data_IF_293227902408
#
_entry.id   IF_293227902408
#
_cell.length_a   1.000
_cell.length_b   1.000
_cell.length_c   1.000
_cell.angle_alpha   90.00
_cell.angle_beta   90.00
_cell.angle_gamma   90.00
#
_symmetry.space_group_name_H-M   'P 1'
#
loop_
_entity.id
_entity.type
_entity.pdbx_description
1 polymer ?
#
# COMPACT_ATOMS: atom_id res chain seq x y z
N UNK A 1 -0.66 2.77 12.40
CA UNK A 1 -0.82 2.01 12.61
C UNK A 1 -2.27 1.71 13.61
N UNK A 2 -3.41 1.70 13.32
CA UNK A 2 -4.41 0.97 13.71
C UNK A 2 -4.33 0.19 15.20
N UNK A 3 -5.11 -0.16 16.00
CA UNK A 3 -4.99 -1.14 16.92
C UNK A 3 -5.14 -2.29 16.88
N UNK A 4 -5.77 -2.72 15.27
CA UNK A 4 -5.15 -3.75 14.46
C UNK A 4 -4.80 -3.59 13.29
N UNK A 5 -4.30 -4.92 12.67
CA UNK A 5 -4.04 -5.19 11.59
C UNK A 5 -4.83 -6.32 10.53
N UNK A 6 -5.58 -6.37 9.57
CA UNK A 6 -5.46 -7.33 8.74
C UNK A 6 -4.69 -7.34 7.95
N UNK A 7 -4.08 -8.61 7.64
CA UNK A 7 -3.20 -8.32 6.19
C UNK A 7 -3.56 -10.38 5.89
N UNK A 8 -3.34 -10.23 3.86
CA UNK A 8 -3.51 -11.64 3.22
C UNK A 8 -2.40 -11.26 2.02
N UNK A 9 -2.14 -12.59 1.86
CA UNK A 9 -1.23 -12.30 -0.05
C UNK A 9 -1.83 -13.30 -0.63
N UNK A 10 -2.30 -12.58 -1.84
CA UNK A 10 -2.31 -13.33 -3.21
C UNK A 10 -1.17 -13.19 -4.05
N UNK A 11 -0.75 -14.44 -3.52
CA UNK A 11 0.79 -15.12 -4.36
C UNK A 11 1.05 -15.49 -5.81
N UNK A 12 -0.76 -15.79 -6.86
CA UNK A 12 -0.86 -16.00 -7.52
C UNK A 12 -1.18 -14.23 -8.75
N UNK A 13 -1.28 -13.71 -7.73
CA UNK A 13 -1.62 -11.83 -8.57
C UNK A 13 -0.75 -11.45 -8.32
N UNK A 14 0.74 -11.97 -7.44
CA UNK A 14 0.95 -10.71 -6.21
C UNK A 14 0.90 -9.37 -6.01
N UNK A 15 0.06 -9.83 -5.34
CA UNK A 15 -0.58 -8.47 -4.66
C UNK A 15 -0.90 -9.04 -2.83
N UNK A 16 -0.94 -8.04 -1.82
CA UNK A 16 -1.34 -8.05 -0.44
C UNK A 16 -2.41 -7.46 -0.22
N UNK A 17 -3.72 -7.52 0.59
CA UNK A 17 -4.48 -7.18 1.03
C UNK A 17 -4.44 -6.37 2.31
N UNK A 18 -4.52 -5.55 2.79
CA UNK A 18 -4.18 -4.57 4.12
C UNK A 18 -4.85 -3.65 4.82
N UNK A 19 -5.44 -3.89 6.10
CA UNK A 19 -6.50 -3.17 6.94
C UNK A 19 -5.27 -2.85 8.31
N UNK A 20 -5.67 -1.76 8.73
CA UNK A 20 -5.28 -1.54 9.90
C UNK A 20 -3.26 -0.21 9.26
N UNK A 21 -2.99 -0.24 8.51
CA UNK A 21 -2.12 0.22 8.13
C UNK A 21 -1.83 1.18 7.04
N UNK A 22 -1.76 2.21 7.13
CA UNK A 22 -1.78 3.84 7.18
C UNK A 22 -0.54 3.84 6.30
N UNK A 23 -0.66 5.15 4.92
CA UNK A 23 0.34 5.23 4.51
C UNK A 23 1.58 5.91 4.97
N UNK A 24 1.38 6.69 6.63
CA UNK A 24 2.61 6.65 7.45
C UNK A 24 3.54 5.47 7.88
N UNK A 25 2.90 4.72 7.69
CA UNK A 25 3.47 3.58 8.16
C UNK A 25 4.31 2.77 7.41
N UNK A 26 3.79 2.73 6.14
CA UNK A 26 4.86 2.70 4.55
C UNK A 26 6.10 3.23 4.57
N UNK A 27 5.53 4.14 4.39
CA UNK A 27 6.82 5.93 4.54
C UNK A 27 7.34 5.55 5.88
N UNK A 28 7.29 4.78 6.79
CA UNK A 28 8.30 4.58 7.65
C UNK A 28 9.40 3.75 8.03
N UNK A 29 8.98 2.98 6.38
CA UNK A 29 9.69 1.87 5.92
C UNK A 29 11.37 2.68 5.46
N UNK A 30 10.97 3.17 4.79
CA UNK A 30 11.91 3.90 3.71
C UNK A 30 11.37 5.38 3.24
N UNK A 31 11.97 6.36 4.79
CA UNK A 31 11.75 7.56 4.17
C UNK A 31 12.56 8.34 3.48
N UNK A 32 13.65 7.73 2.25
CA UNK A 32 14.25 8.30 1.71
C UNK A 32 13.37 8.07 0.03
N UNK A 33 12.55 7.58 -0.08
CA UNK A 33 11.97 7.08 -1.18
C UNK A 33 11.09 8.81 -1.68
N UNK A 34 11.21 9.01 -2.63
CA UNK A 34 10.36 10.12 -3.08
C UNK A 34 8.66 9.14 -3.78
N UNK A 35 7.93 10.02 -3.71
CA UNK A 35 6.63 9.18 -4.28
C UNK A 35 5.67 9.91 -5.43
N UNK A 36 5.75 9.25 -6.54
CA UNK A 36 4.40 9.40 -7.42
C UNK A 36 3.59 9.15 -6.99
N UNK A 37 2.60 10.16 -7.71
CA UNK A 37 0.92 10.20 -6.77
C UNK A 37 0.03 10.30 -7.71
N UNK A 38 -1.14 9.05 -7.92
CA UNK A 38 -1.47 8.98 -9.07
C UNK A 38 -3.31 8.86 -8.62
N UNK A 39 -3.16 9.32 -7.27
CA UNK A 39 -4.84 9.75 -7.15
C UNK A 39 -4.54 10.12 -5.54
N UNK A 40 -4.93 11.25 -5.68
CA UNK A 40 -4.88 12.27 -3.99
C UNK A 40 -5.88 13.14 -3.97
N UNK A 41 -5.95 14.11 -2.92
CA UNK A 41 -6.17 15.37 -2.89
C UNK A 41 -5.25 16.39 -2.23
N UNK A 42 -3.97 15.79 -2.01
CA UNK A 42 -3.07 16.65 -1.35
C UNK A 42 -2.56 17.92 -1.96
N UNK A 43 -2.27 19.14 -0.84
CA UNK A 43 -2.09 20.26 -1.21
C UNK A 43 -0.21 20.77 -1.64
N UNK A 44 -0.08 19.91 -0.98
CA UNK A 44 1.57 19.64 -0.74
C UNK A 44 2.43 19.31 -1.97
N UNK A 45 1.46 18.43 -2.99
CA UNK A 45 1.98 17.85 -4.27
C UNK A 45 2.72 18.95 -5.37
N UNK A 46 3.62 18.37 -5.61
CA UNK A 46 4.24 19.17 -6.73
C UNK A 46 3.65 18.46 -7.91
N UNK A 47 3.15 19.44 -9.19
CA UNK A 47 3.05 18.53 -10.53
C UNK A 47 4.35 19.09 -11.80
N UNK A 48 4.44 17.78 -12.54
CA UNK A 48 5.36 17.73 -13.46
C UNK A 48 4.56 18.09 -14.63
N UNK A 49 5.17 19.20 -15.54
CA UNK A 49 4.15 19.24 -16.48
C UNK A 49 4.95 17.94 -17.67
N UNK A 50 5.51 17.72 -17.75
CA UNK A 50 6.05 16.65 -19.04
C UNK A 50 5.34 15.47 -19.02
N UNK A 51 4.96 14.97 -17.36
CA UNK A 51 4.29 13.47 -17.32
C UNK A 51 2.71 13.88 -17.06
N UNK A 52 2.66 15.27 -16.07
CA UNK A 52 1.48 15.53 -16.07
C UNK A 52 1.09 14.85 -14.97
N UNK A 53 2.01 14.12 -14.14
CA UNK A 53 1.11 13.57 -13.17
C UNK A 53 1.70 14.35 -11.36
N UNK A 54 1.52 14.35 -10.42
CA UNK A 54 1.54 14.89 -8.93
C UNK A 54 2.84 14.00 -8.67
N UNK A 55 3.66 14.57 -8.17
CA UNK A 55 4.43 13.75 -7.08
C UNK A 55 5.34 14.47 -5.61
N UNK A 56 5.95 13.57 -4.84
CA UNK A 56 6.12 14.31 -3.46
C UNK A 56 7.82 13.75 -3.46
N UNK A 57 8.59 14.55 -3.40
CA UNK A 57 9.87 14.52 -2.57
C UNK A 57 9.81 13.87 -1.25
N UNK A 58 10.90 13.04 -0.89
CA UNK A 58 11.25 12.84 0.29
C UNK A 58 11.08 13.71 1.43
N UNK A 59 12.23 15.25 0.96
CA UNK A 59 12.42 16.20 1.99
C UNK A 59 10.90 17.03 2.50
N UNK A 60 10.04 16.62 1.41
CA UNK A 60 8.31 17.36 1.93
C UNK A 60 7.57 16.51 2.66
N UNK A 61 7.81 14.93 2.32
CA UNK A 61 6.77 13.45 2.91
C UNK A 61 6.70 14.32 4.39
N UNK A 62 6.92 14.81 5.10
CA UNK A 62 6.58 15.17 6.55
C UNK A 62 5.30 16.17 6.72
N UNK A 63 5.54 16.73 5.23
CA UNK A 63 4.14 18.13 5.22
C UNK A 63 2.90 17.16 4.43
N UNK A 64 3.27 16.32 3.70
CA UNK A 64 1.99 15.27 3.47
C UNK A 64 1.76 14.35 4.15
N UNK A 65 2.16 14.05 5.05
CA UNK A 65 2.07 13.21 6.39
C UNK A 65 1.17 14.07 7.67
N UNK A 66 1.37 15.20 7.18
CA UNK A 66 0.76 16.05 8.31
C UNK A 66 -1.05 16.75 7.64
N UNK A 67 -1.27 16.09 6.70
CA UNK A 67 -2.61 16.16 5.86
C UNK A 67 -3.56 15.26 6.20
N UNK A 68 -4.84 15.46 6.08
CA UNK A 68 -5.72 14.04 6.34
C UNK A 68 -5.74 13.24 5.40
N UNK A 69 -5.19 12.48 4.75
CA UNK A 69 -4.86 11.37 4.06
C UNK A 69 -6.15 10.20 3.94
N UNK A 70 -6.81 9.92 5.27
CA UNK A 70 -7.96 9.65 4.91
C UNK A 70 -8.83 10.03 4.22
N UNK A 71 -8.88 11.47 4.54
CA UNK A 71 -10.40 12.33 3.69
C UNK A 71 -10.03 12.59 2.35
N UNK A 72 -9.06 11.98 2.06
CA UNK A 72 -8.91 11.90 0.22
C UNK A 72 -9.68 10.78 -0.63
N UNK A 73 -9.99 9.75 0.27
CA UNK A 73 -11.03 8.82 -0.41
C UNK A 73 -9.79 8.30 -1.03
N UNK A 74 -9.80 7.95 -2.10
CA UNK A 74 -8.74 7.05 -3.18
C UNK A 74 -7.73 7.59 -2.97
N UNK A 75 -6.44 6.95 -2.02
CA UNK A 75 -5.32 7.45 -2.12
C UNK A 75 -4.39 6.41 -2.97
N UNK A 76 -3.45 6.48 -4.07
CA UNK A 76 -2.71 6.35 -4.88
C UNK A 76 -1.14 6.41 -5.19
N UNK A 77 -0.32 5.43 -4.86
CA UNK A 77 0.90 5.53 -4.80
C UNK A 77 1.84 4.98 -5.32
N UNK A 78 3.07 5.00 -5.95
CA UNK A 78 4.31 4.73 -6.56
C UNK A 78 5.57 5.01 -6.02
N UNK A 79 5.97 4.62 -5.00
CA UNK A 79 7.52 4.80 -4.80
C UNK A 79 8.31 5.01 -5.72
N UNK A 80 9.52 5.68 -5.79
CA UNK A 80 10.38 6.47 -6.65
C UNK A 80 12.13 6.80 -6.39
N UNK A 81 12.66 6.07 -6.72
CA UNK A 81 14.13 6.46 -6.44
C UNK A 81 14.99 7.13 -7.17
N UNK A 82 15.52 8.63 -6.71
CA UNK A 82 16.52 9.47 -7.98
C UNK A 82 15.95 11.03 -7.02
N UNK A 83 17.38 11.80 -6.97
CA UNK A 83 17.13 13.19 -6.95
C UNK A 83 15.63 14.32 -7.78
N UNK A 84 15.84 13.82 -8.54
CA UNK A 84 14.28 14.35 -9.89
C UNK A 84 13.59 13.50 -10.18
N UNK A 85 12.26 13.99 -10.33
CA UNK A 85 11.02 12.93 -10.70
C UNK A 85 11.86 12.95 -11.98
N UNK A 86 11.61 11.72 -12.68
CA UNK A 86 12.35 10.79 -13.77
C UNK A 86 11.60 10.85 -15.20
N UNK A 87 12.19 10.88 -16.07
CA UNK A 87 11.69 11.34 -17.87
C UNK A 87 10.72 9.74 -17.55
N UNK A 88 9.39 9.53 -17.93
CA UNK A 88 8.59 8.89 -18.07
C UNK A 88 8.23 8.12 -19.73
N UNK A 89 8.59 6.97 -19.83
CA UNK A 89 7.51 6.47 -21.58
C UNK A 89 6.70 6.53 -20.99
N UNK A 90 6.18 7.17 -22.49
CA UNK A 90 4.52 6.98 -22.98
C UNK A 90 3.85 5.64 -22.28
N UNK A 91 4.54 4.89 -22.54
CA UNK A 91 3.88 3.19 -22.27
C UNK A 91 3.63 3.50 -20.75
N UNK A 92 4.56 3.58 -19.87
CA UNK A 92 5.04 3.47 -18.09
C UNK A 92 3.67 4.57 -17.91
N UNK A 93 3.62 5.61 -18.29
CA UNK A 93 2.34 6.84 -18.18
C UNK A 93 0.93 5.91 -18.49
N UNK A 94 1.01 5.06 -19.79
CA UNK A 94 -0.26 4.56 -19.69
C UNK A 94 -0.53 3.63 -18.83
N UNK A 95 0.47 2.35 -18.40
CA UNK A 95 0.65 1.81 -17.11
C UNK A 95 -0.34 2.25 -15.95
N UNK A 96 0.16 3.36 -15.79
CA UNK A 96 0.12 4.05 -14.49
C UNK A 96 -1.47 4.85 -14.35
N UNK A 97 -1.29 4.88 -15.53
CA UNK A 97 -3.20 5.35 -15.85
C UNK A 97 -4.34 4.48 -15.50
N UNK A 98 -3.71 3.73 -16.23
CA UNK A 98 -4.64 2.32 -16.58
C UNK A 98 -5.10 1.87 -15.15
N UNK A 99 -3.39 1.80 -13.98
CA UNK A 99 -3.37 1.06 -12.98
C UNK A 99 -4.67 1.92 -11.85
N UNK A 100 -4.16 3.55 -12.14
CA UNK A 100 -5.00 4.18 -11.08
C UNK A 100 -6.57 4.07 -11.49
N UNK A 101 -6.73 3.65 -12.73
CA UNK A 101 -8.40 3.41 -12.69
C UNK A 101 -9.13 2.36 -12.71
N UNK A 102 -8.32 1.38 -12.95
CA UNK A 102 -8.73 0.16 -12.76
C UNK A 102 -8.51 -0.80 -11.36
N UNK A 103 -7.37 -0.12 -11.12
CA UNK A 103 -6.85 -0.57 -10.01
C UNK A 103 -6.12 -2.42 -9.60
N UNK A 104 -5.76 -2.41 -10.86
CA UNK A 104 -5.24 -3.31 -11.30
C UNK A 104 -3.79 -3.15 -12.36
N UNK A 105 -2.63 -3.58 -11.91
CA UNK A 105 -1.70 -3.89 -13.34
C UNK A 105 -2.10 -3.99 -14.61
N UNK A 106 -2.04 -3.33 -15.91
CA UNK A 106 -2.07 -3.46 -16.73
C UNK A 106 -1.41 -5.02 -17.14
N UNK A 107 0.19 -4.62 -17.22
CA UNK A 107 1.47 -5.81 -17.05
C UNK A 107 2.34 -5.68 -16.52
N UNK A 108 3.27 -4.58 -16.13
CA UNK A 108 4.05 -4.53 -15.46
C UNK A 108 3.41 -3.58 -13.88
N UNK A 109 4.58 -4.14 -12.73
CA UNK A 109 4.45 -3.77 -11.50
C UNK A 109 5.43 -2.72 -11.15
N UNK A 110 6.62 -2.88 -11.59
CA UNK A 110 8.07 -2.19 -11.91
C UNK A 110 8.27 -1.91 -13.07
N UNK A 111 8.70 -0.50 -13.23
CA UNK A 111 9.09 0.36 -14.45
C UNK A 111 10.43 0.84 -13.75
N UNK A 112 11.36 1.27 -14.70
CA UNK A 112 13.14 0.81 -14.61
C UNK A 112 12.91 2.43 -14.51
N UNK A 113 12.25 3.43 -15.07
CA UNK A 113 12.63 4.80 -14.91
C UNK A 113 12.02 5.19 -13.40
N UNK A 114 11.24 4.16 -12.60
CA UNK A 114 11.03 4.79 -11.30
C UNK A 114 11.81 4.17 -9.93
N UNK A 115 12.41 2.80 -10.50
CA UNK A 115 13.11 2.15 -9.80
C UNK A 115 12.31 1.63 -8.45
N UNK A 116 10.85 1.36 -8.96
CA UNK A 116 9.68 1.66 -7.65
C UNK A 116 10.08 -0.28 -7.12
N UNK A 117 9.36 -0.31 -6.18
CA UNK A 117 9.38 -1.87 -5.35
C UNK A 117 7.72 -2.41 -5.22
N UNK A 118 6.57 -1.45 -5.13
CA UNK A 118 5.36 -1.65 -5.30
C UNK A 118 4.65 -0.68 -6.06
N UNK A 119 3.34 -1.26 -6.35
CA UNK A 119 2.22 -0.18 -6.48
C UNK A 119 1.05 -0.18 -5.96
N UNK A 120 0.97 0.63 -5.00
CA UNK A 120 -0.03 0.79 -4.20
C UNK A 120 -1.35 1.75 -4.24
N UNK A 121 -2.86 1.25 -3.78
CA UNK A 121 -4.00 1.78 -4.01
C UNK A 121 -4.50 1.46 -2.70
N UNK A 122 -4.80 2.76 -2.00
CA UNK A 122 -5.66 2.57 -0.80
C UNK A 122 -7.22 3.43 -0.88
N UNK A 123 -8.15 3.25 -0.52
CA UNK A 123 -9.38 3.39 -0.36
C UNK A 123 -9.74 4.03 1.34
N UNK A 124 -9.88 5.65 1.73
CA UNK A 124 -10.11 5.91 3.20
C UNK A 124 -8.29 5.27 4.24
N UNK A 125 -7.68 6.08 4.18
CA UNK A 125 -6.40 5.63 4.64
C UNK A 125 -5.93 4.74 5.95
N UNK A 126 -5.40 3.48 5.78
CA UNK A 126 -5.88 2.70 6.79
C UNK A 126 -7.46 1.94 6.92
N UNK A 127 -8.16 2.30 6.05
CA UNK A 127 -9.10 1.72 5.52
C UNK A 127 -8.72 -0.04 5.05
N UNK A 128 -8.79 0.73 3.93
CA UNK A 128 -8.01 -0.61 3.09
C UNK A 128 -6.87 -0.04 2.34
N UNK A 129 -5.76 -1.42 2.11
CA UNK A 129 -4.54 -0.51 1.42
C UNK A 129 -4.50 -2.36 0.31
N UNK A 130 -4.24 -2.04 -0.90
CA UNK A 130 -4.13 -3.30 -1.87
C UNK A 130 -2.44 -2.63 -2.85
N UNK A 131 -1.86 -3.28 -2.36
CA UNK A 131 0.10 -3.30 -2.83
C UNK A 131 0.33 -4.53 -3.66
N UNK A 132 0.80 -3.99 -5.06
CA UNK A 132 1.10 -4.92 -5.87
C UNK A 132 2.65 -5.02 -5.76
N UNK A 133 2.94 -5.79 -6.02
CA UNK A 133 4.90 -6.68 -5.64
C UNK A 133 5.21 -7.27 -6.92
N UNK A 134 6.82 -7.11 -7.36
CA UNK A 134 7.27 -8.02 -7.90
C UNK A 134 8.28 -8.90 -6.92
N UNK A 135 8.73 -8.67 -5.96
CA UNK A 135 9.96 -8.98 -4.91
C UNK A 135 9.16 -9.18 -3.67
N UNK A 136 9.67 -9.74 -2.88
CA UNK A 136 8.76 -10.02 -1.38
C UNK A 136 8.85 -9.73 -0.03
N UNK A 137 10.58 -8.62 -0.72
CA UNK A 137 11.61 -7.87 0.14
C UNK A 137 10.35 -6.87 0.86
N UNK A 138 9.98 -6.22 0.39
CA UNK A 138 8.94 -5.00 0.82
C UNK A 138 8.25 -5.30 1.64
N UNK A 139 7.36 -6.20 1.45
CA UNK A 139 6.66 -7.28 1.88
C UNK A 139 6.73 -7.89 3.16
N UNK A 140 8.34 -8.36 3.12
CA UNK A 140 8.79 -8.88 4.63
C UNK A 140 9.10 -7.43 5.27
N UNK A 141 9.73 -6.26 4.79
CA UNK A 141 9.90 -4.89 5.63
C UNK A 141 7.98 -4.97 6.54
N UNK A 142 7.02 -4.87 5.83
CA UNK A 142 5.89 -4.59 6.21
C UNK A 142 5.27 -5.38 7.82
N UNK A 143 5.56 -6.73 7.15
CA UNK A 143 5.62 -7.79 8.01
C UNK A 143 6.39 -8.11 9.50
N UNK A 144 7.48 -7.35 9.51
CA UNK A 144 8.59 -7.04 10.38
C UNK A 144 7.94 -6.05 11.17
N UNK A 145 7.38 -5.05 10.80
CA UNK A 145 6.81 -3.90 11.45
C UNK A 145 5.99 -4.14 12.31
N UNK A 146 5.00 -4.84 11.33
CA UNK A 146 3.78 -5.75 12.20
C UNK A 146 4.00 -6.22 13.57
N UNK A 147 4.99 -7.58 13.48
CA UNK A 147 5.54 -8.41 14.29
C UNK A 147 5.94 -7.28 15.67
N UNK A 148 6.69 -6.34 14.95
CA UNK A 148 7.37 -4.92 15.81
C UNK A 148 5.93 -4.78 16.71
N UNK A 149 5.35 -4.45 15.95
CA UNK A 149 3.99 -3.29 16.74
C UNK A 149 2.75 -3.95 17.41
N UNK A 150 2.76 -5.14 17.19
CA UNK A 150 1.74 -6.01 17.77
C UNK A 150 2.22 -7.28 18.93
N UNK A 151 3.96 -7.43 18.75
CA UNK A 151 4.46 -8.26 19.87
C UNK A 151 4.34 -9.47 19.13
N UNK A 152 3.75 -9.87 17.59
CA UNK A 152 3.69 -11.02 17.05
C UNK A 152 4.18 -11.49 16.36
N UNK A 153 4.14 -12.67 15.72
CA UNK A 153 5.27 -13.91 14.98
C UNK A 153 4.34 -14.00 14.22
N UNK A 154 4.04 -13.78 12.95
CA UNK A 154 3.54 -13.97 11.30
C UNK A 154 4.69 -15.20 10.64
N UNK A 155 4.04 -16.03 10.51
CA UNK A 155 4.87 -17.10 9.74
C UNK A 155 4.98 -16.75 8.26
N UNK A 156 5.90 -16.02 8.05
CA UNK A 156 6.43 -15.47 6.61
C UNK A 156 6.24 -16.43 5.74
N UNK A 157 6.48 -17.57 6.15
CA UNK A 157 6.58 -18.96 4.77
C UNK A 157 5.80 -19.24 4.76
N UNK A 158 4.63 -19.70 5.53
CA UNK A 158 3.03 -19.85 5.28
C UNK A 158 2.32 -18.71 4.82
N UNK A 159 2.79 -17.14 5.55
CA UNK A 159 2.33 -15.83 4.51
C UNK A 159 1.91 -15.70 2.84
N UNK A 160 3.60 -16.16 2.35
CA UNK A 160 4.00 -15.98 1.16
C UNK A 160 3.67 -16.94 0.31
N UNK A 161 2.66 -17.91 0.89
CA UNK A 161 2.08 -19.22 0.42
C UNK A 161 0.32 -18.91 0.00
N UNK A 162 0.43 -17.33 0.46
CA UNK A 162 -1.34 -17.30 0.66
C UNK A 162 -2.42 -18.14 1.57
N UNK A 163 -2.37 -19.13 2.18
CA UNK A 163 -3.25 -19.99 2.33
C UNK A 163 -3.87 -19.35 3.58
N UNK A 164 -3.51 -18.24 4.14
CA UNK A 164 -4.53 -17.38 5.13
C UNK A 164 -4.16 -16.38 5.18
N UNK A 165 -5.60 -15.41 5.27
CA UNK A 165 -5.73 -14.27 6.11
C UNK A 165 -5.75 -14.16 7.56
N UNK A 166 -4.30 -12.93 8.13
CA UNK A 166 -4.26 -13.11 9.10
C UNK A 166 -5.05 -11.37 10.26
N UNK A 167 -5.91 -11.83 11.12
CA UNK A 167 -5.94 -10.80 11.73
C UNK A 167 -5.40 -10.80 13.32
N UNK A 168 -5.03 -9.69 13.31
CA UNK A 168 -3.99 -9.60 14.09
C UNK A 168 -4.24 -8.00 15.60
N UNK A 169 -4.32 -8.42 16.60
CA UNK A 169 -5.09 -7.21 17.58
C UNK A 169 -4.14 -7.22 18.61
N UNK A 170 -4.31 -6.83 20.28
CA UNK A 170 -4.05 -7.28 21.38
C UNK A 170 -4.38 -8.61 22.04
N UNK A 171 -5.40 -9.22 21.67
CA UNK A 171 -5.44 -10.14 22.21
C UNK A 171 -4.88 -11.65 21.06
N UNK A 172 -4.06 -11.18 19.95
CA UNK A 172 -3.22 -12.19 19.08
C UNK A 172 -3.16 -12.47 17.90
N UNK A 173 -2.89 -13.16 17.33
CA UNK A 173 -3.58 -13.82 15.83
C UNK A 173 -4.57 -14.70 15.46
N UNK A 174 -5.21 -14.39 14.89
CA UNK A 174 -6.59 -15.15 14.48
C UNK A 174 -5.99 -15.10 12.82
N UNK A 175 -6.51 -16.92 12.39
CA UNK A 175 -5.95 -17.01 11.11
C UNK A 175 -7.81 -17.18 10.43
N UNK A 176 -8.22 -16.96 9.49
CA UNK A 176 -8.82 -17.35 8.25
C UNK A 176 -8.93 -18.03 6.93
N UNK A 177 -9.22 -18.98 6.40
CA UNK A 177 -9.41 -19.49 4.83
C UNK A 177 -10.02 -18.16 3.93
N UNK A 178 -9.15 -17.38 3.34
CA UNK A 178 -10.02 -16.61 2.47
C UNK A 178 -10.74 -17.26 1.60
N UNK A 179 -11.71 -16.78 1.42
CA UNK A 179 -12.95 -16.32 0.10
C UNK A 179 -12.64 -15.60 -0.61
N UNK A 180 -12.79 -15.53 -1.99
CA UNK A 180 -12.41 -14.67 -2.83
C UNK A 180 -12.96 -13.29 -2.78
N UNK A 181 -13.31 -12.79 -1.85
CA UNK A 181 -14.17 -11.71 -1.82
C UNK A 181 -13.97 -10.91 -0.81
N UNK A 182 -13.85 -9.59 -1.44
CA UNK A 182 -12.95 -8.21 -0.12
C UNK A 182 -13.85 -8.11 0.22
N UNK A 183 -15.45 -7.78 -0.55
CA UNK A 183 -16.57 -6.89 -0.09
C UNK A 183 -16.87 -8.11 1.97
N UNK A 184 -16.46 -9.17 1.46
CA UNK A 184 -17.06 -9.69 3.16
C UNK A 184 -15.71 -9.68 3.86
N UNK A 185 -14.56 -9.62 3.43
CA UNK A 185 -13.67 -8.94 4.63
C UNK A 185 -13.37 -7.05 5.18
N UNK A 186 -14.04 -6.43 3.87
CA UNK A 186 -14.43 -5.33 4.84
C UNK A 186 -15.78 -5.07 5.56
N UNK A 187 -16.68 -5.78 5.22
CA UNK A 187 -17.63 -6.14 6.18
C UNK A 187 -17.62 -6.91 7.29
N UNK A 188 -16.56 -7.61 7.24
CA UNK A 188 -16.46 -8.62 8.58
C UNK A 188 -15.79 -7.55 9.78
N UNK A 189 -15.22 -6.49 9.36
CA UNK A 189 -15.00 -5.54 9.97
C UNK A 189 -15.51 -4.61 10.63
N UNK A 190 -16.94 -4.08 10.34
CA UNK A 190 -18.31 -3.58 10.83
C UNK A 190 -18.58 -4.70 11.83
N UNK A 191 -18.69 -5.80 11.85
CA UNK A 191 -19.18 -6.50 13.14
C UNK A 191 -18.15 -6.82 14.35
N UNK A 192 -17.32 -7.30 13.88
CA UNK A 192 -15.94 -7.41 14.94
C UNK A 192 -16.13 -6.51 16.24
N UNK A 193 -16.17 -4.67 15.60
CA UNK A 193 -16.32 -3.63 16.44
C UNK A 193 -17.21 -3.21 17.06
N UNK A 194 -18.40 -3.79 16.74
CA UNK A 194 -19.69 -3.30 17.77
C UNK A 194 -19.57 -4.65 18.86
N UNK A 195 -19.02 -5.39 19.09
CA UNK A 195 -19.11 -6.19 20.34
C UNK A 195 -18.16 -5.79 21.27
N UNK A 196 -17.36 -5.03 21.50
CA UNK A 196 -16.90 -4.45 22.37
C UNK A 196 -16.83 -2.75 22.78
#
# INVERSE_FOLDING_TARGET
MRNYVYIWNNPNKNYIIVSGIEFKDIVSIDKNKNYLLLSHESETAEYDLNTRFDYIRSNKIDNLLKEDIYSFGNFSWVPYTGEVFPMLSKETIAELLYFNHITEPFGKILFDELLNEYLAFAHDDGWFLKMYYDNFQFINKILEKINKEFSCCINTSEFRKGLYAYWIDKNGIETEIISDDIDKILNKRYWKHKTV
#
